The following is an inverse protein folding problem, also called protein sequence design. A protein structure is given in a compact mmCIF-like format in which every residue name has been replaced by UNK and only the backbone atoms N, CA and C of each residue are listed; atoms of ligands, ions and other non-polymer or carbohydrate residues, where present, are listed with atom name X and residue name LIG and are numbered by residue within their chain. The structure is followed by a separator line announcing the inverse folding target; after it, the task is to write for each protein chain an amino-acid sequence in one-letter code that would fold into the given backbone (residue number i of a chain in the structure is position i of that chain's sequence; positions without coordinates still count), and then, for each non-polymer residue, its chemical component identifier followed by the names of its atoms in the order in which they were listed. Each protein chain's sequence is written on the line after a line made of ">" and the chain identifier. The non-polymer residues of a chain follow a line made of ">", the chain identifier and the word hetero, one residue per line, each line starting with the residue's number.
data_IF_792505281110
#
_entry.id   IF_792505281110
#
_cell.length_a   1.000
_cell.length_b   1.000
_cell.length_c   1.000
_cell.angle_alpha   90.00
_cell.angle_beta   90.00
_cell.angle_gamma   90.00
#
_symmetry.space_group_name_H-M   'P 1'
#
loop_
_entity.id
_entity.type
_entity.pdbx_description
1 polymer ?
#
# COMPACT_ATOMS: atom_id res chain seq x y z
N UNK A 1 -1.12 -22.27 6.67
CA UNK A 1 -0.94 -21.40 7.26
C UNK A 1 -0.65 -20.15 6.48
N UNK A 2 -1.68 -19.42 6.36
CA UNK A 2 -1.78 -17.95 4.56
C UNK A 2 -0.71 -17.18 5.20
N UNK A 3 0.42 -16.69 4.44
CA UNK A 3 1.26 -15.55 5.11
C UNK A 3 0.46 -14.47 4.41
N UNK A 4 1.12 -12.72 4.93
CA UNK A 4 0.16 -11.80 5.44
C UNK A 4 0.53 -11.12 4.02
N UNK A 5 1.41 -11.75 3.13
CA UNK A 5 1.64 -11.59 1.91
C UNK A 5 0.10 -12.22 0.64
N UNK A 6 -0.06 -13.22 1.26
CA UNK A 6 -1.19 -14.11 0.52
C UNK A 6 -2.52 -13.65 0.85
N UNK A 7 -2.92 -13.65 2.21
CA UNK A 7 -4.16 -12.61 2.14
C UNK A 7 -4.14 -11.05 1.67
N UNK A 8 -2.75 -10.55 1.44
CA UNK A 8 -2.71 -9.39 0.56
C UNK A 8 -3.39 -9.53 -0.95
N UNK A 9 -2.61 -10.84 -1.16
CA UNK A 9 -3.19 -11.45 -2.88
C UNK A 9 -4.62 -11.34 -2.88
N UNK A 10 -5.09 -12.06 -2.26
CA UNK A 10 -6.45 -12.50 -2.04
C UNK A 10 -7.61 -10.95 -1.86
N UNK A 11 -7.15 -10.00 -1.10
CA UNK A 11 -7.78 -8.95 -0.93
C UNK A 11 -7.73 -8.23 -2.09
N UNK A 12 -6.55 -8.57 -3.15
CA UNK A 12 -6.36 -7.95 -4.51
C UNK A 12 -7.80 -8.65 -4.99
N UNK A 13 -7.51 -9.45 -5.22
CA UNK A 13 -8.36 -10.64 -5.66
C UNK A 13 -9.78 -10.08 -5.98
N UNK A 14 -10.33 -10.37 -4.95
CA UNK A 14 -11.42 -9.98 -4.09
C UNK A 14 -12.32 -8.53 -4.75
N UNK A 15 -10.90 -7.43 -4.25
CA UNK A 15 -11.71 -6.45 -5.05
C UNK A 15 -11.15 -6.31 -6.76
N UNK A 16 -10.76 -7.12 -7.63
CA UNK A 16 -10.28 -7.04 -8.71
C UNK A 16 -11.76 -7.90 -9.61
N UNK A 17 -11.92 -9.16 -8.71
CA UNK A 17 -13.48 -9.31 -9.26
C UNK A 17 -14.89 -8.94 -9.08
N UNK A 18 -14.99 -7.70 -8.09
CA UNK A 18 -15.98 -6.86 -7.89
C UNK A 18 -16.01 -6.08 -9.32
N UNK A 19 -14.56 -5.70 -9.40
CA UNK A 19 -14.56 -4.46 -10.29
C UNK A 19 -15.26 -5.06 -11.57
N UNK A 20 -14.10 -6.36 -11.99
CA UNK A 20 -14.49 -7.38 -13.38
C UNK A 20 -16.36 -7.27 -13.88
N UNK A 21 -17.01 -7.67 -12.55
CA UNK A 21 -18.28 -7.91 -12.34
C UNK A 21 -19.00 -6.45 -12.66
N UNK A 22 -18.40 -5.65 -12.30
CA UNK A 22 -19.39 -4.02 -12.21
C UNK A 22 -18.91 -3.84 -13.63
N UNK A 23 -18.33 -4.11 -14.59
CA UNK A 23 -17.87 -3.79 -15.91
C UNK A 23 -18.04 -4.27 -16.89
N UNK A 24 -18.53 -6.01 -16.46
CA UNK A 24 -18.95 -6.94 -17.44
C UNK A 24 -20.15 -6.52 -18.83
N UNK A 25 -20.57 -5.93 -18.20
CA UNK A 25 -21.69 -5.30 -19.38
C UNK A 25 -21.31 -4.24 -20.34
N UNK A 26 -20.58 -3.86 -19.97
CA UNK A 26 -19.64 -3.08 -20.79
C UNK A 26 -17.77 -2.66 -20.61
N UNK A 27 -17.28 -3.34 -20.80
CA UNK A 27 -15.47 -3.87 -20.33
C UNK A 27 -14.98 -2.30 -21.28
N UNK A 28 -15.76 -2.14 -22.32
CA UNK A 28 -14.50 -1.22 -23.05
C UNK A 28 -15.17 0.72 -22.52
N UNK A 29 -15.97 0.74 -21.68
CA UNK A 29 -15.58 1.94 -20.72
C UNK A 29 -14.79 1.93 -20.29
N UNK A 30 -14.24 3.10 -19.65
CA UNK A 30 -13.34 3.41 -18.67
C UNK A 30 -13.79 2.76 -17.51
N UNK A 31 -12.72 2.10 -16.94
CA UNK A 31 -12.93 0.85 -15.53
C UNK A 31 -12.42 1.51 -14.23
N UNK A 32 -12.50 3.18 -14.36
CA UNK A 32 -12.37 3.80 -13.36
C UNK A 32 -13.10 5.60 -13.67
N UNK A 33 -13.95 5.83 -13.26
CA UNK A 33 -13.98 7.22 -13.02
C UNK A 33 -12.91 8.28 -12.57
N UNK A 34 -12.93 9.31 -12.88
CA UNK A 34 -11.65 10.56 -12.54
C UNK A 34 -12.43 11.03 -12.25
N UNK A 35 -12.64 10.98 -10.70
CA UNK A 35 -13.24 11.57 -9.59
C UNK A 35 -12.41 12.45 -8.73
N UNK A 36 -11.64 13.20 -8.90
CA UNK A 36 -11.31 14.50 -7.66
C UNK A 36 -9.79 13.35 -7.69
N UNK A 37 -8.87 14.72 -6.72
CA UNK A 37 -8.13 13.44 -5.80
C UNK A 37 -6.54 13.17 -6.26
N UNK A 38 -6.28 13.13 -7.53
CA UNK A 38 -5.56 12.45 -8.20
C UNK A 38 -4.86 11.57 -8.21
N UNK A 39 -3.58 11.12 -8.10
CA UNK A 39 -3.23 9.11 -8.10
C UNK A 39 -3.05 9.28 -6.85
N UNK A 40 -3.67 7.89 -6.32
CA UNK A 40 -3.18 7.45 -4.80
C UNK A 40 -1.79 7.81 -4.32
N UNK A 41 -1.62 8.59 -3.13
CA UNK A 41 0.18 9.17 -2.46
C UNK A 41 -0.80 8.72 -1.39
N UNK A 42 0.77 8.60 -0.63
CA UNK A 42 0.95 8.87 1.14
C UNK A 42 0.78 9.59 1.72
N UNK A 43 0.99 9.91 2.87
CA UNK A 43 0.24 11.08 3.91
C UNK A 43 1.29 11.97 3.56
N UNK A 44 2.75 11.60 3.00
CA UNK A 44 3.90 12.40 2.80
C UNK A 44 3.99 13.19 1.52
N UNK A 45 2.94 12.83 0.66
CA UNK A 45 2.89 13.12 -1.09
C UNK A 45 3.50 12.54 -2.17
N UNK A 46 3.96 10.79 -1.42
CA UNK A 46 4.73 10.22 -2.29
C UNK A 46 3.85 9.35 -2.82
N UNK A 47 3.07 9.41 -3.86
CA UNK A 47 3.01 8.47 -5.34
C UNK A 47 3.19 6.82 -5.47
N UNK A 48 1.88 6.35 -5.16
CA UNK A 48 1.72 5.01 -5.09
C UNK A 48 2.32 4.67 -6.85
N UNK A 49 2.92 3.10 -6.72
CA UNK A 49 3.48 2.68 -8.22
C UNK A 49 2.86 1.39 -8.43
N UNK A 50 2.77 0.72 -9.56
CA UNK A 50 2.77 -0.76 -9.74
C UNK A 50 1.35 -1.05 -9.16
N UNK A 51 1.28 -2.27 -8.76
CA UNK A 51 -0.33 -2.80 -8.47
C UNK A 51 -0.57 -2.10 -7.37
N UNK A 52 0.02 -1.30 -5.98
CA UNK A 52 -0.02 -0.15 -5.13
C UNK A 52 -0.75 0.86 -5.72
N UNK A 53 -0.88 1.71 -6.93
CA UNK A 53 -1.45 2.27 -7.23
C UNK A 53 -2.14 2.04 -7.57
N UNK A 54 -2.71 0.95 -8.53
CA UNK A 54 -3.47 0.73 -9.33
C UNK A 54 -5.30 0.07 -8.32
N UNK A 55 -4.77 -0.90 -7.17
CA UNK A 55 -5.69 -1.37 -6.15
C UNK A 55 -5.93 -0.39 -5.20
N UNK A 56 -5.59 0.93 -4.75
CA UNK A 56 -5.28 2.04 -4.48
C UNK A 56 -6.76 2.57 -4.98
N UNK A 57 -6.50 2.59 -6.36
CA UNK A 57 -7.30 3.74 -7.00
C UNK A 57 -8.25 3.08 -6.99
N UNK A 58 -8.29 1.55 -7.34
CA UNK A 58 -9.52 0.60 -7.18
C UNK A 58 -10.60 0.73 -5.66
N UNK A 59 -9.77 1.24 -4.79
CA UNK A 59 -10.27 1.18 -3.72
C UNK A 59 -10.73 2.56 -3.16
N UNK A 60 -10.36 3.76 -3.59
CA UNK A 60 -10.46 4.89 -3.79
C UNK A 60 -12.12 4.95 -4.58
N UNK A 61 -12.47 4.83 -5.82
CA UNK A 61 -13.29 4.54 -6.50
C UNK A 61 -14.69 3.50 -5.72
N UNK A 62 -14.39 2.54 -5.16
CA UNK A 62 -15.36 2.13 -4.85
C UNK A 62 -16.15 2.30 -3.28
N UNK A 63 -14.82 2.50 -2.54
CA UNK A 63 -15.36 3.38 -1.07
C UNK A 63 -15.36 4.81 -1.30
N UNK A 64 -15.38 5.35 -3.01
CA UNK A 64 -15.92 7.10 -2.98
C UNK A 64 -15.13 7.73 -1.97
N UNK A 65 -13.91 7.70 -1.84
CA UNK A 65 -13.19 8.39 -1.35
C UNK A 65 -12.86 9.62 -2.20
N UNK A 66 -13.00 10.86 -1.80
CA UNK A 66 -12.59 11.86 -2.52
C UNK A 66 -11.20 12.40 -2.89
N UNK A 67 -10.33 11.58 -1.54
CA UNK A 67 -8.71 12.05 -1.23
C UNK A 67 -8.09 10.71 -1.29
N UNK A 68 -7.31 10.37 -2.32
CA UNK A 68 -6.23 9.12 -2.47
C UNK A 68 -5.55 9.11 -1.42
N UNK A 69 -5.72 9.46 -0.36
CA UNK A 69 -4.41 9.67 0.63
C UNK A 69 -4.18 8.91 1.87
N UNK A 70 -3.23 8.17 1.60
CA UNK A 70 -3.51 6.87 2.57
C UNK A 70 -2.27 6.50 3.68
N UNK A 71 -2.10 6.33 4.93
CA UNK A 71 -1.50 6.17 5.61
C UNK A 71 -1.52 4.69 6.60
N UNK A 72 -0.58 4.34 7.05
CA UNK A 72 -0.39 3.41 8.34
C UNK A 72 -0.94 3.85 9.25
N UNK A 73 -1.09 3.06 10.33
CA UNK A 73 -1.61 3.16 11.64
C UNK A 73 -0.91 4.29 12.56
N UNK A 74 0.44 3.50 12.41
CA UNK A 74 1.33 3.99 13.21
C UNK A 74 1.64 5.69 12.55
N UNK A 75 1.62 5.72 11.37
CA UNK A 75 1.54 7.35 10.61
C UNK A 75 0.39 8.02 11.11
N UNK A 76 -0.60 7.38 11.23
CA UNK A 76 -1.95 8.21 11.81
C UNK A 76 -1.61 8.69 13.03
N UNK A 77 -1.43 7.85 14.23
CA UNK A 77 -0.89 8.48 15.33
C UNK A 77 0.33 9.10 15.41
N UNK A 78 1.56 9.28 14.96
CA UNK A 78 2.17 9.85 14.82
C UNK A 78 1.92 11.58 14.59
N UNK A 79 0.79 11.82 13.42
CA UNK A 79 -0.38 12.94 13.26
C UNK A 79 -0.73 13.41 14.07
N UNK A 80 -0.74 12.43 15.03
CA UNK A 80 -2.24 12.75 16.10
C UNK A 80 -3.67 12.78 15.52
N UNK A 81 -3.94 11.54 14.77
CA UNK A 81 -4.98 11.35 14.26
C UNK A 81 -5.58 9.94 14.77
N UNK A 82 -6.77 9.82 14.97
CA UNK A 82 -7.23 8.75 15.23
C UNK A 82 -8.15 7.99 13.57
N UNK A 83 -8.13 6.58 13.82
CA UNK A 83 -8.46 5.88 13.24
C UNK A 83 -10.21 5.80 13.53
N UNK A 84 -10.88 6.07 12.42
CA UNK A 84 -12.58 5.71 13.14
C UNK A 84 -13.03 4.65 13.28
N UNK A 85 -13.75 4.20 14.31
CA UNK A 85 -14.07 3.34 14.90
C UNK A 85 -14.77 2.30 13.54
N UNK A 86 -14.44 0.98 13.65
CA UNK A 86 -14.93 0.20 12.75
C UNK A 86 -14.26 0.24 11.28
N UNK A 87 -13.16 1.01 11.01
CA UNK A 87 -12.72 1.00 9.80
C UNK A 87 -11.36 0.07 9.23
N UNK A 88 -12.10 -0.77 8.15
CA UNK A 88 -10.85 -1.50 8.06
C UNK A 88 -9.39 -1.37 6.98
N UNK A 89 -8.32 -1.22 7.33
CA UNK A 89 -7.20 -1.10 6.72
C UNK A 89 -7.51 -2.15 4.98
N UNK A 90 -6.53 -1.24 4.21
CA UNK A 90 -6.16 -2.11 2.90
C UNK A 90 -4.82 -2.52 2.99
N UNK A 91 -4.46 -3.74 2.38
CA UNK A 91 -3.29 -4.01 2.40
C UNK A 91 -2.24 -3.43 1.29
N UNK A 92 -1.20 -3.38 1.16
CA UNK A 92 -0.21 -2.38 -0.13
C UNK A 92 1.18 -3.83 0.18
N UNK A 93 1.64 -4.25 -1.12
CA UNK A 93 2.58 -4.87 -1.09
C UNK A 93 3.72 -4.47 -1.52
N UNK A 94 5.41 -4.32 -1.45
CA UNK A 94 6.71 -4.03 -1.26
C UNK A 94 7.16 -5.87 -1.13
N UNK A 95 8.36 -5.08 -2.33
CA UNK A 95 9.34 -6.41 -2.93
C UNK A 95 10.35 -5.62 -1.35
N UNK A 96 11.47 -6.60 -0.71
CA UNK A 96 12.50 -6.32 0.58
C UNK A 96 13.29 -7.45 -0.42
N UNK A 97 14.37 -7.52 0.44
CA UNK A 97 15.25 -8.91 0.66
C UNK A 97 16.13 -9.14 1.61
N UNK A 98 15.52 -10.96 1.99
CA UNK A 98 16.62 -11.15 2.90
C UNK A 98 18.03 -11.60 2.41
N UNK A 99 19.44 -10.88 2.94
CA UNK A 99 20.80 -10.94 2.29
C UNK A 99 20.96 -11.70 4.11
N UNK A 100 21.35 -12.93 3.91
CA UNK A 100 22.30 -13.77 4.95
C UNK A 100 23.32 -14.07 4.55
N UNK A 101 24.62 -14.44 5.56
CA UNK A 101 25.72 -14.96 5.20
C UNK A 101 25.53 -16.64 4.45
N UNK A 102 26.85 -17.31 4.49
CA UNK A 102 26.94 -18.84 5.05
C UNK A 102 26.58 -19.34 6.18
N UNK A 103 26.43 -18.58 7.32
CA UNK A 103 25.98 -18.72 8.35
C UNK A 103 24.81 -18.25 9.06
N UNK A 104 24.03 -18.24 7.94
CA UNK A 104 23.00 -18.04 8.41
C UNK A 104 22.47 -16.10 8.74
N UNK A 105 23.60 -15.35 9.40
CA UNK A 105 22.98 -14.03 9.82
C UNK A 105 22.95 -13.46 8.73
N UNK A 106 21.79 -12.38 9.39
CA UNK A 106 20.95 -11.45 8.11
C UNK A 106 21.84 -10.23 8.40
N UNK A 107 21.94 -9.53 6.79
CA UNK A 107 22.69 -8.23 7.31
C UNK A 107 21.48 -7.23 6.58
N UNK A 108 21.26 -5.87 6.70
CA UNK A 108 20.80 -5.15 6.32
C UNK A 108 21.01 -5.42 4.42
N UNK A 109 19.69 -5.03 3.11
CA UNK A 109 20.10 -4.97 2.10
C UNK A 109 20.55 -3.75 1.49
N UNK A 110 21.14 -2.45 2.33
CA UNK A 110 21.46 -1.12 2.06
C UNK A 110 22.98 -1.91 2.37
N UNK A 111 23.22 -2.36 3.17
CA UNK A 111 24.88 -2.79 3.60
C UNK A 111 25.66 -3.56 2.54
N UNK A 112 24.66 -4.90 2.22
CA UNK A 112 25.36 -5.51 0.60
C UNK A 112 25.31 -5.46 -0.29
N UNK A 113 24.15 -3.77 -0.81
CA UNK A 113 24.38 -3.27 -1.86
C UNK A 113 25.61 -2.51 -1.76
N UNK A 114 26.26 -2.07 -0.91
CA UNK A 114 27.86 -0.99 -0.46
C UNK A 114 29.02 -2.29 -0.29
N UNK A 115 28.56 -3.62 -0.51
CA UNK A 115 29.85 -4.74 -0.56
C UNK A 115 30.42 -4.79 -1.58
N UNK A 116 31.83 -5.33 -1.73
CA UNK A 116 32.12 -5.55 -3.14
C UNK A 116 31.68 -6.49 -3.61
N UNK A 117 31.69 -6.85 -5.32
CA UNK A 117 30.62 -8.16 -6.12
C UNK A 117 31.83 -9.27 -5.22
N UNK A 118 32.74 -9.70 -4.60
CA UNK A 118 33.37 -10.53 -4.60
C UNK A 118 33.29 -11.27 -3.04
N UNK A 119 33.08 -10.27 -2.17
CA UNK A 119 31.83 -10.24 -0.33
C UNK A 119 30.80 -10.34 -0.93
N UNK A 120 29.73 -9.92 -1.94
CA UNK A 120 28.40 -10.10 -2.41
C UNK A 120 28.31 -11.41 -2.39
N UNK A 121 29.08 -12.50 -3.20
CA UNK A 121 28.67 -13.70 -3.31
C UNK A 121 28.73 -14.21 -2.47
N UNK A 122 29.14 -14.45 -1.14
CA UNK A 122 29.56 -14.79 0.44
C UNK A 122 27.77 -14.88 1.01
N UNK A 123 26.85 -13.80 0.28
CA UNK A 123 25.42 -14.12 0.97
C UNK A 123 24.21 -14.40 0.27
N UNK A 124 23.49 -15.24 0.36
CA UNK A 124 22.26 -15.30 0.01
C UNK A 124 21.32 -14.27 0.09
N UNK A 125 20.93 -13.98 -1.07
CA UNK A 125 19.55 -12.87 -1.10
C UNK A 125 18.84 -13.78 -1.64
N UNK A 126 18.02 -13.46 -1.01
CA UNK A 126 16.32 -13.82 -1.15
C UNK A 126 15.65 -12.83 -0.98
N UNK A 127 14.74 -12.25 -2.06
CA UNK A 127 13.65 -11.69 -2.66
C UNK A 127 11.93 -12.22 -1.74
N UNK A 128 11.45 -11.11 -1.03
CA UNK A 128 10.36 -11.45 -0.66
C UNK A 128 9.06 -10.46 -0.46
N UNK A 129 7.85 -10.76 -0.16
CA UNK A 129 6.85 -9.65 -0.38
C UNK A 129 7.07 -9.29 1.32
N UNK A 130 6.89 -7.97 1.18
CA UNK A 130 6.09 -7.17 2.69
C UNK A 130 4.84 -6.48 2.40
N UNK A 131 4.26 -7.17 3.32
CA UNK A 131 2.89 -6.22 3.45
C UNK A 131 2.44 -5.48 4.68
N UNK A 132 2.23 -4.36 3.94
CA UNK A 132 1.95 -3.05 5.36
C UNK A 132 0.19 -2.72 5.22
N UNK A 133 -0.45 -2.53 6.07
CA UNK A 133 -1.87 -2.03 6.17
C UNK A 133 -1.68 -0.58 6.11
N UNK A 134 -2.44 0.12 4.95
CA UNK A 134 -3.00 1.52 4.95
C UNK A 134 -4.31 1.85 5.53
N UNK A 135 -5.13 3.39 6.01
CA UNK A 135 -5.89 3.45 5.68
C UNK A 135 -5.88 4.33 5.13
N UNK A 136 -7.13 5.33 4.34
CA UNK A 136 -7.05 6.37 3.53
C UNK A 136 -7.77 7.47 4.99
N UNK A 137 -7.33 8.61 4.35
CA UNK A 137 -7.45 9.79 5.39
C UNK A 137 -8.81 10.25 5.98
N UNK A 138 -9.81 9.31 4.89
CA UNK A 138 -11.11 9.93 5.22
C UNK A 138 -11.46 8.62 6.55
N UNK A 139 -10.71 7.50 6.61
CA UNK A 139 -10.69 6.63 7.66
C UNK A 139 -10.69 7.22 8.77
N UNK A 140 -9.93 8.56 9.06
CA UNK A 140 -9.47 9.08 10.19
C UNK A 140 -10.54 10.01 10.81
N UNK A 141 -10.15 10.83 11.84
CA UNK A 141 -11.01 11.93 12.81
C UNK A 141 -10.13 13.18 11.78
N UNK A 142 -9.28 13.37 10.60
CA UNK A 142 -8.44 14.57 10.16
C UNK A 142 -9.44 15.26 9.93
N UNK A 143 -10.43 15.49 9.49
CA UNK A 143 -11.12 16.52 8.86
C UNK A 143 -11.92 17.42 10.10
N UNK A 144 -11.94 16.63 11.18
CA UNK A 144 -12.50 17.34 12.37
C UNK A 144 -11.04 17.74 13.28
N UNK A 145 -10.34 17.36 13.21
CA UNK A 145 -8.78 17.51 13.73
C UNK A 145 -8.03 19.09 12.91
N UNK A 146 -7.82 18.78 12.04
CA UNK A 146 -7.23 19.30 11.40
C UNK A 146 -7.69 20.04 9.70
N UNK A 147 -8.89 20.48 9.69
CA UNK A 147 -9.52 21.04 8.42
C UNK A 147 -8.72 21.61 7.81
N UNK A 148 -7.60 22.68 7.67
CA UNK A 148 -7.10 23.25 6.97
C UNK A 148 -5.88 22.28 6.11
N UNK A 149 -5.89 21.20 6.81
CA UNK A 149 -5.03 19.89 5.84
C UNK A 149 -5.90 19.14 4.90
N UNK A 150 -7.39 19.21 5.03
CA UNK A 150 -8.50 18.54 4.49
C UNK A 150 -8.97 18.98 3.02
N UNK A 151 -8.78 20.67 2.97
CA UNK A 151 -8.90 21.35 1.98
C UNK A 151 -8.31 22.01 0.91
N UNK A 152 -6.69 21.44 1.05
CA UNK A 152 -5.63 21.84 0.68
C UNK A 152 -5.01 20.75 -0.65
#
# INVERSE_FOLDING_TARGET
>A
MDTASDKALQRFAELMIEKIKQVEDNWQKPWFGIKGGGLPQNIEGRTYNGVNSFMLFLLSEKEQYSLPVYMTFMQAKDNGLNILKGEKSFPVIYWNFSVRDKNGKKIPFDVYKNLDKNEQQEYKVTPFLKTYNVFNVQQTNLQETKPEKWEA
#
